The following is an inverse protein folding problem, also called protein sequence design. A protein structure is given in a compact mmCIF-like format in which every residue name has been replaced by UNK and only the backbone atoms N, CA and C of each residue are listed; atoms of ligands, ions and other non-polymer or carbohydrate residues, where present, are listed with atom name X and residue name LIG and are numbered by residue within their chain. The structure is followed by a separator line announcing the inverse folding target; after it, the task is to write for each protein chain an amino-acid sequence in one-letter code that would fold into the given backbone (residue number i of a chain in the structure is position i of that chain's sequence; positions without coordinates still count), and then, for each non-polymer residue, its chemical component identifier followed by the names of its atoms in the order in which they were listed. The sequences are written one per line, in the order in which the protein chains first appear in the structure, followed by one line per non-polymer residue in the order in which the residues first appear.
data_IF_878816584427
#
_entry.id   IF_878816584427
#
_cell.length_a   1.000
_cell.length_b   1.000
_cell.length_c   1.000
_cell.angle_alpha   90.00
_cell.angle_beta   90.00
_cell.angle_gamma   90.00
#
_symmetry.space_group_name_H-M   'P 1'
#
loop_
_entity.id
_entity.type
_entity.pdbx_description
1 polymer ?
#
# COMPACT_ATOMS: atom_id res chain seq x y z
N UNK A 1 1.97 -4.21 -12.46
CA UNK A 1 2.18 -2.47 -13.17
C UNK A 1 0.98 -1.69 -13.47
N UNK A 2 0.79 -0.76 -13.11
CA UNK A 2 -0.67 -0.33 -13.75
C UNK A 2 -0.01 0.84 -14.73
N UNK A 3 -1.75 1.55 -15.40
CA UNK A 3 -1.48 1.94 -16.71
C UNK A 3 -2.50 2.98 -16.70
N UNK A 4 -2.37 4.07 -17.88
CA UNK A 4 -3.39 4.91 -18.07
C UNK A 4 -3.53 5.96 -16.22
N UNK A 5 -2.61 5.79 -15.53
CA UNK A 5 -2.88 6.92 -14.86
C UNK A 5 -1.54 7.93 -15.24
N UNK A 6 -1.59 9.34 -14.68
CA UNK A 6 -1.18 10.55 -14.80
C UNK A 6 0.28 10.15 -13.61
N UNK A 7 1.56 9.72 -13.90
CA UNK A 7 2.55 9.17 -13.09
C UNK A 7 3.75 9.88 -12.72
N UNK A 8 3.89 11.01 -13.56
CA UNK A 8 5.01 11.63 -13.34
C UNK A 8 4.72 13.03 -13.57
N UNK A 9 5.16 14.09 -12.49
CA UNK A 9 4.71 15.58 -13.03
C UNK A 9 6.00 16.16 -14.25
N UNK A 10 6.85 15.64 -13.96
CA UNK A 10 7.78 15.93 -15.15
C UNK A 10 7.62 15.63 -16.51
N UNK A 11 6.72 15.00 -17.03
CA UNK A 11 6.14 14.28 -18.28
C UNK A 11 5.99 15.25 -19.19
N UNK A 12 6.42 16.60 -19.33
CA UNK A 12 6.08 17.72 -20.30
C UNK A 12 7.57 18.03 -20.79
N UNK A 13 7.42 18.33 -22.22
CA UNK A 13 8.74 18.12 -23.02
C UNK A 13 9.55 19.42 -22.96
N UNK A 14 9.50 20.39 -21.29
CA UNK A 14 10.31 21.63 -21.16
C UNK A 14 10.37 21.55 -19.98
N UNK A 15 10.17 20.50 -18.93
CA UNK A 15 10.97 20.07 -17.77
C UNK A 15 12.34 19.76 -17.82
N UNK A 16 13.01 20.00 -16.78
CA UNK A 16 14.83 19.27 -16.96
C UNK A 16 13.82 17.68 -16.38
N UNK A 17 14.73 16.73 -17.44
CA UNK A 17 13.92 15.33 -16.72
C UNK A 17 14.76 14.82 -15.55
N UNK A 18 13.95 15.25 -14.19
CA UNK A 18 14.74 14.50 -12.98
C UNK A 18 14.21 13.30 -12.88
N UNK A 19 14.85 12.21 -12.81
CA UNK A 19 15.28 11.36 -12.65
C UNK A 19 14.61 10.82 -11.11
N UNK A 20 14.00 10.63 -10.52
CA UNK A 20 14.15 10.19 -9.09
C UNK A 20 14.72 9.14 -8.57
N UNK A 21 15.32 8.96 -7.35
CA UNK A 21 15.99 7.56 -7.38
C UNK A 21 14.66 6.66 -5.95
N UNK A 22 14.18 6.35 -6.29
CA UNK A 22 13.04 5.24 -6.42
C UNK A 22 13.25 3.74 -5.26
N UNK A 23 14.65 3.80 -5.13
CA UNK A 23 15.24 2.74 -4.67
C UNK A 23 14.37 2.00 -3.34
N UNK A 24 13.86 3.36 -2.13
CA UNK A 24 13.11 2.72 -1.28
C UNK A 24 12.17 4.05 -1.13
N UNK A 25 10.40 3.61 -1.51
CA UNK A 25 9.54 4.44 -2.14
C UNK A 25 8.64 4.98 -0.29
N UNK A 26 9.21 4.64 0.46
CA UNK A 26 9.04 5.08 1.92
C UNK A 26 9.93 5.60 2.43
N UNK A 27 9.51 6.70 3.51
CA UNK A 27 10.38 7.64 4.19
C UNK A 27 10.39 6.77 5.65
N UNK A 28 11.76 6.43 5.85
CA UNK A 28 12.10 5.68 7.33
C UNK A 28 11.46 6.07 8.36
N UNK A 29 11.48 7.46 8.42
CA UNK A 29 11.44 8.14 9.72
C UNK A 29 9.87 8.09 9.58
N UNK A 30 8.62 7.99 8.99
CA UNK A 30 7.82 8.07 8.73
C UNK A 30 7.10 6.77 9.13
N UNK A 31 7.61 5.77 8.54
CA UNK A 31 7.83 4.56 8.51
C UNK A 31 8.04 3.78 10.21
N UNK A 32 8.77 4.66 11.24
CA UNK A 32 9.46 4.44 12.66
C UNK A 32 8.05 4.70 13.33
N UNK A 33 7.75 6.06 13.06
CA UNK A 33 6.47 6.93 13.82
C UNK A 33 5.30 5.98 13.46
N UNK A 34 4.91 5.53 12.68
CA UNK A 34 3.58 4.55 12.32
C UNK A 34 3.79 2.90 12.81
N UNK A 35 5.33 2.39 13.08
CA UNK A 35 5.46 1.52 14.12
C UNK A 35 5.15 1.61 15.23
N UNK A 36 5.55 2.49 15.84
CA UNK A 36 5.82 3.04 17.15
C UNK A 36 3.94 3.59 17.38
N UNK A 37 3.36 3.94 16.70
CA UNK A 37 2.19 4.19 17.09
C UNK A 37 1.16 3.27 17.17
N UNK A 38 1.47 2.02 16.23
CA UNK A 38 0.94 0.77 16.56
C UNK A 38 1.10 -0.07 17.42
N UNK A 39 2.21 -0.03 17.85
CA UNK A 39 2.78 -0.11 19.45
C UNK A 39 2.23 0.15 20.42
N UNK A 40 2.36 1.95 20.60
CA UNK A 40 1.81 2.46 21.40
C UNK A 40 -0.41 2.49 21.62
N UNK A 41 -0.37 1.95 20.15
CA UNK A 41 -1.77 1.15 19.94
C UNK A 41 -2.24 0.06 20.23
N UNK A 42 -1.68 -0.50 20.72
CA UNK A 42 -1.57 -2.12 21.29
C UNK A 42 -2.20 -2.98 19.46
N UNK A 43 -1.90 -2.63 18.78
CA UNK A 43 -2.08 -3.24 17.55
C UNK A 43 -1.23 -3.65 17.13
N UNK A 44 -1.87 -5.73 16.86
CA UNK A 44 -0.85 -6.22 15.68
C UNK A 44 -0.94 -6.19 14.21
N UNK A 45 0.31 -6.22 14.18
CA UNK A 45 0.98 -5.85 12.30
C UNK A 45 2.05 -6.41 11.82
N UNK A 46 2.34 -6.12 10.97
CA UNK A 46 3.00 -6.65 9.86
C UNK A 46 4.29 -5.43 9.82
N UNK A 47 5.66 -5.01 10.56
CA UNK A 47 6.03 -4.47 9.48
C UNK A 47 6.77 -4.75 8.52
N UNK A 48 6.30 -3.82 7.48
CA UNK A 48 7.33 -3.86 6.27
C UNK A 48 6.45 -4.51 5.45
N UNK A 49 7.13 -5.13 4.17
CA UNK A 49 6.88 -6.38 3.53
C UNK A 49 6.22 -5.65 2.14
N UNK A 50 6.39 -6.34 0.70
CA UNK A 50 6.18 -6.07 -0.63
C UNK A 50 5.13 -5.71 -1.34
N UNK A 51 4.35 -4.72 -1.71
CA UNK A 51 3.18 -4.44 -1.92
C UNK A 51 3.10 -4.42 -3.53
N UNK A 52 1.86 -5.43 -3.94
CA UNK A 52 2.13 -5.52 -5.21
C UNK A 52 1.20 -4.81 -5.69
N UNK A 53 0.86 -4.17 -6.76
CA UNK A 53 0.13 -2.97 -7.05
C UNK A 53 -0.52 -3.44 -8.20
N UNK A 54 -1.93 -3.81 -8.22
CA UNK A 54 -2.74 -3.89 -9.64
C UNK A 54 -3.16 -2.85 -10.13
N UNK A 55 -4.26 -2.97 -11.21
CA UNK A 55 -4.68 -1.72 -11.99
C UNK A 55 -6.22 -1.86 -10.90
N UNK A 56 -6.46 -2.74 -11.03
CA UNK A 56 -8.33 -2.67 -10.59
C UNK A 56 -9.27 -2.13 -12.00
N UNK A 57 -10.64 -2.07 -11.87
CA UNK A 57 -11.36 -2.62 -10.76
C UNK A 57 -11.70 -4.12 -10.56
N UNK A 58 -11.15 -4.84 -11.44
CA UNK A 58 -11.58 -6.29 -11.17
C UNK A 58 -10.29 -6.79 -9.82
N UNK A 59 -10.71 -7.50 -8.76
CA UNK A 59 -9.77 -8.58 -8.24
C UNK A 59 -9.04 -9.58 -8.93
N UNK A 60 -7.65 -9.97 -8.67
CA UNK A 60 -6.87 -10.51 -9.21
C UNK A 60 -7.73 -12.18 -8.83
N UNK A 61 -7.12 -12.94 -10.17
CA UNK A 61 -7.54 -14.40 -10.28
C UNK A 61 -6.34 -14.64 -9.48
N UNK A 62 -7.06 -16.08 -8.74
CA UNK A 62 -5.58 -16.71 -8.35
C UNK A 62 -4.25 -17.17 -9.06
N UNK A 63 -4.76 -17.15 -10.10
CA UNK A 63 -3.03 -17.69 -10.93
C UNK A 63 -2.21 -16.56 -11.10
N UNK A 64 -3.30 -15.30 -11.20
CA UNK A 64 -2.33 -14.10 -10.82
C UNK A 64 -1.70 -13.48 -9.70
N UNK A 65 -2.59 -13.84 -8.18
CA UNK A 65 -1.46 -14.07 -7.36
C UNK A 65 -0.67 -15.12 -7.13
N UNK A 66 -0.96 -16.25 -7.51
CA UNK A 66 0.18 -17.10 -7.82
C UNK A 66 1.68 -16.43 -8.32
N UNK A 67 1.38 -15.81 -8.83
CA UNK A 67 2.52 -15.10 -9.57
C UNK A 67 3.14 -13.95 -9.17
N UNK A 68 2.18 -13.11 -8.41
CA UNK A 68 2.52 -12.58 -6.81
C UNK A 68 3.47 -12.72 -6.01
N UNK A 69 2.85 -13.90 -5.63
CA UNK A 69 3.82 -14.91 -4.25
C UNK A 69 5.24 -14.96 -4.52
N UNK A 70 5.35 -15.38 -6.52
CA UNK A 70 6.24 -16.15 -6.40
C UNK A 70 7.57 -14.95 -6.91
N UNK A 71 7.06 -13.51 -6.86
CA UNK A 71 7.99 -12.38 -7.08
C UNK A 71 8.17 -11.81 -5.81
N UNK A 72 7.39 -12.40 -5.02
CA UNK A 72 7.70 -12.18 -3.57
C UNK A 72 6.47 -11.10 -3.06
N UNK A 73 5.40 -10.57 -2.94
CA UNK A 73 4.76 -9.50 -3.02
C UNK A 73 3.87 -10.83 -1.85
N UNK A 74 4.13 -9.83 -0.75
CA UNK A 74 3.25 -9.86 0.48
C UNK A 74 1.77 -9.74 0.74
N UNK A 75 1.40 -8.91 0.08
CA UNK A 75 -0.11 -7.83 -0.25
C UNK A 75 -0.16 -7.15 -1.35
N UNK A 76 -1.62 -7.35 -1.52
CA UNK A 76 -1.95 -6.55 -2.91
C UNK A 76 -2.96 -5.49 -2.61
N UNK A 77 -3.05 -4.27 -3.35
CA UNK A 77 -4.22 -3.37 -3.42
C UNK A 77 -3.81 -2.57 -4.85
N UNK A 78 -4.45 -1.41 -5.20
CA UNK A 78 -4.68 -1.03 -6.02
C UNK A 78 -3.92 0.86 -6.06
N UNK A 79 -3.58 1.13 -5.00
CA UNK A 79 -4.06 2.29 -5.14
C UNK A 79 -2.51 3.19 -4.71
N UNK A 80 -1.22 2.93 -4.18
CA UNK A 80 -0.04 2.64 -3.80
C UNK A 80 1.08 3.52 -5.57
N UNK A 81 0.77 3.20 -6.41
CA UNK A 81 1.16 3.99 -7.55
C UNK A 81 0.35 4.21 -7.99
N UNK A 82 0.11 5.51 -8.77
CA UNK A 82 1.33 6.02 -8.98
C UNK A 82 1.90 7.30 -7.44
N UNK A 83 0.63 7.10 -6.39
CA UNK A 83 0.87 7.54 -5.11
C UNK A 83 2.12 8.16 -4.62
N UNK A 84 3.42 7.03 -4.28
CA UNK A 84 3.91 7.22 -3.51
C UNK A 84 5.44 7.95 -4.10
N UNK A 85 4.93 7.42 -6.14
CA UNK A 85 6.40 8.19 -6.69
C UNK A 85 6.18 9.53 -7.01
N UNK A 86 4.99 10.04 -7.47
CA UNK A 86 5.06 11.26 -7.21
C UNK A 86 4.87 11.95 -6.19
N UNK A 87 4.63 11.46 -4.73
CA UNK A 87 5.27 11.81 -3.54
C UNK A 87 6.64 12.29 -3.38
N UNK A 88 7.43 11.76 -4.11
CA UNK A 88 8.67 11.54 -3.77
C UNK A 88 9.29 12.51 -5.06
N UNK A 89 8.79 12.49 -6.18
CA UNK A 89 8.78 13.72 -7.03
C UNK A 89 8.47 15.27 -6.51
N UNK A 90 7.70 15.43 -5.53
CA UNK A 90 7.21 16.39 -4.72
C UNK A 90 8.35 16.95 -3.41
N UNK A 91 9.18 16.13 -2.95
CA UNK A 91 10.10 15.72 -2.20
C UNK A 91 8.82 15.90 -0.80
N UNK A 92 7.87 15.14 -0.79
CA UNK A 92 6.80 15.12 0.28
C UNK A 92 7.17 13.42 1.13
N UNK A 93 7.45 13.39 2.29
CA UNK A 93 8.01 12.19 3.11
C UNK A 93 5.98 11.35 3.08
N UNK A 94 6.74 10.11 2.08
CA UNK A 94 5.44 9.18 2.29
C UNK A 94 5.75 8.02 2.68
N UNK A 95 4.77 7.51 3.16
CA UNK A 95 4.61 6.27 4.01
C UNK A 95 3.05 5.55 4.12
N UNK A 96 3.27 4.56 3.83
CA UNK A 96 2.08 3.71 3.75
C UNK A 96 1.40 2.80 4.81
N UNK A 97 0.37 2.77 5.45
CA UNK A 97 -0.39 2.32 6.48
C UNK A 97 -1.57 1.19 5.75
N UNK A 98 -1.13 0.12 5.40
CA UNK A 98 -1.88 -1.32 4.49
C UNK A 98 -2.66 -2.19 5.53
N UNK A 99 -4.04 -1.66 5.11
CA UNK A 99 -5.32 -2.09 5.97
C UNK A 99 -5.76 -3.65 5.39
N UNK A 100 -4.97 -5.08 5.85
CA UNK A 100 -5.32 -6.25 5.47
C UNK A 100 -7.01 -6.49 5.64
N UNK A 101 -7.92 -6.33 4.55
CA UNK A 101 -9.67 -6.89 4.84
C UNK A 101 -9.89 -8.18 4.03
N UNK A 102 -8.70 -8.80 3.62
CA UNK A 102 -9.41 -9.80 2.80
C UNK A 102 -8.04 -10.92 2.49
N UNK A 103 -8.22 -11.96 2.62
CA UNK A 103 -7.06 -13.12 1.70
C UNK A 103 -7.10 -13.02 0.34
N UNK A 104 -6.21 -12.81 -0.71
CA UNK A 104 -6.24 -12.37 -1.82
C UNK A 104 -6.66 -13.63 -2.87
N UNK A 105 -7.21 -14.15 -3.86
CA UNK A 105 -7.60 -14.81 -4.28
C UNK A 105 -7.50 -16.06 -4.36
N UNK A 106 -8.08 -17.36 -3.82
CA UNK A 106 -7.67 -18.44 -3.69
C UNK A 106 -6.78 -18.96 -2.57
N UNK A 107 -6.22 -17.76 -1.44
CA UNK A 107 -5.71 -17.87 0.09
C UNK A 107 -6.89 -18.24 0.94
N UNK A 108 -8.19 -17.52 0.63
CA UNK A 108 -9.24 -17.29 1.85
C UNK A 108 -10.12 -18.78 1.77
N UNK A 109 -11.44 -19.05 2.49
CA UNK A 109 -12.62 -19.72 2.53
C UNK A 109 -13.56 -19.80 1.72
N UNK A 110 -13.76 -17.99 2.08
CA UNK A 110 -14.70 -17.52 1.56
C UNK A 110 -14.73 -16.10 -0.11
N UNK A 111 -15.75 -16.07 -0.15
CA UNK A 111 -15.36 -14.83 -1.58
C UNK A 111 -14.94 -13.56 -0.80
N UNK A 112 -13.84 -13.32 -1.95
CA UNK A 112 -13.54 -12.34 -1.91
C UNK A 112 -13.95 -10.73 -1.19
N UNK A 113 -15.40 -11.19 -1.99
CA UNK A 113 -15.78 -9.56 -1.76
C UNK A 113 -17.34 -9.59 -0.08
N UNK A 114 -17.17 -11.16 -0.16
CA UNK A 114 -17.56 -10.87 1.26
C UNK A 114 -16.56 -10.56 2.50
N UNK A 115 -15.53 -11.38 2.57
CA UNK A 115 -14.46 -11.08 3.21
C UNK A 115 -14.24 -9.60 3.63
N UNK A 116 -14.37 -9.35 2.63
CA UNK A 116 -13.86 -7.13 2.75
C UNK A 116 -15.15 -6.54 3.24
N UNK A 117 -16.12 -7.48 2.70
CA UNK A 117 -17.38 -6.59 3.97
C UNK A 117 -17.53 -6.92 5.42
N UNK A 118 -16.96 -7.76 5.67
CA UNK A 118 -16.71 -8.64 7.34
C UNK A 118 -15.57 -7.77 8.15
N UNK A 119 -14.74 -7.45 7.22
CA UNK A 119 -13.32 -7.20 8.47
C UNK A 119 -13.01 -5.67 7.91
N UNK A 120 -13.81 -4.79 6.98
CA UNK A 120 -13.62 -3.53 6.86
C UNK A 120 -13.27 -2.76 8.05
N UNK A 121 -14.63 -2.99 8.68
CA UNK A 121 -14.78 -1.29 9.81
C UNK A 121 -13.81 -2.41 10.69
N UNK A 122 -13.48 -3.81 11.34
CA UNK A 122 -12.37 -4.36 12.21
C UNK A 122 -11.45 -3.39 11.66
N UNK A 123 -11.06 -3.44 10.39
CA UNK A 123 -9.52 -3.05 9.97
C UNK A 123 -9.36 -1.42 9.94
N UNK A 124 -10.51 -1.01 9.65
CA UNK A 124 -10.70 1.07 9.87
C UNK A 124 -10.43 1.37 11.75
N UNK A 125 -10.90 0.22 12.30
CA UNK A 125 -11.00 0.70 13.71
C UNK A 125 -9.47 1.02 13.85
N UNK A 126 -8.69 -0.12 13.56
CA UNK A 126 -7.29 -0.23 14.16
C UNK A 126 -6.74 0.52 13.39
N UNK A 127 -6.57 1.25 12.57
CA UNK A 127 -5.91 2.14 11.18
C UNK A 127 -6.06 3.64 12.22
N UNK A 128 -7.66 3.82 12.85
CA UNK A 128 -8.02 5.03 13.29
C UNK A 128 -7.10 5.03 14.61
N UNK A 129 -7.06 4.10 15.48
CA UNK A 129 -6.35 3.60 16.34
C UNK A 129 -4.73 4.03 17.08
N UNK A 130 -4.40 3.82 15.64
CA UNK A 130 -2.80 3.67 14.91
C UNK A 130 -3.07 5.49 15.12
N UNK A 131 -3.49 5.48 13.88
CA UNK A 131 -3.32 7.34 13.56
C UNK A 131 -3.86 8.56 14.64
N UNK A 132 -4.24 8.27 15.34
CA UNK A 132 -4.57 8.69 17.05
C UNK A 132 -3.19 8.88 17.72
N UNK A 133 -2.26 7.91 17.78
CA UNK A 133 -1.48 7.87 18.47
C UNK A 133 -0.31 8.33 17.69
N UNK A 134 -0.51 8.02 16.23
CA UNK A 134 0.60 8.99 15.37
C UNK A 134 0.53 10.22 15.64
N UNK A 135 -0.17 11.13 15.57
CA UNK A 135 -0.18 12.27 15.73
C UNK A 135 -0.73 13.27 17.55
N UNK A 136 -0.28 12.14 18.62
CA UNK A 136 -0.43 12.24 19.53
C UNK A 136 0.96 13.09 20.04
#
# INVERSE_FOLDING_TARGET
YTWGRSHSFFNTQLANSEYIDFTDPFCLNLRKCLVKAAKDASIIFKDGGIYGVTQGPRIETAAEVNRFEKEGVDYLGMTAMPEAALSMELDISYASLCLIVNHAAGRGTIKVHEDIQLNLDAARSKAIKTLKQFFL
#
